data_IF_145488227637
#
_entry.id   IF_145488227637
#
_cell.length_a   1.000
_cell.length_b   1.000
_cell.length_c   1.000
_cell.angle_alpha   90.00
_cell.angle_beta   90.00
_cell.angle_gamma   90.00
#
_symmetry.space_group_name_H-M   'P 1'
#
loop_
_entity.id
_entity.type
_entity.pdbx_description
1 polymer ?
#
# COMPACT_ATOMS: atom_id res chain seq x y z
N UNK A 1 17.98 -4.56 15.86
CA UNK A 1 18.53 -4.10 14.76
C UNK A 1 17.77 -3.45 14.18
N UNK A 2 18.09 -1.80 13.87
CA UNK A 2 18.16 -0.70 13.28
C UNK A 2 17.67 -0.70 11.63
N UNK A 3 16.51 -1.15 11.45
CA UNK A 3 16.28 -1.33 9.65
C UNK A 3 15.96 0.54 9.40
N UNK A 4 17.08 0.60 8.53
CA UNK A 4 17.04 2.00 7.58
C UNK A 4 18.42 2.33 7.51
N UNK A 5 19.14 1.91 8.21
CA UNK A 5 20.37 2.73 7.54
C UNK A 5 20.89 2.67 6.14
N UNK A 6 21.67 4.09 5.68
CA UNK A 6 21.76 4.78 4.78
C UNK A 6 23.03 5.00 4.79
N UNK A 7 23.68 4.34 3.73
CA UNK A 7 25.08 4.96 3.34
C UNK A 7 25.26 5.44 1.98
N UNK A 8 25.94 6.78 2.12
CA UNK A 8 26.01 7.62 0.99
C UNK A 8 27.34 6.92 -0.05
N UNK A 9 27.48 6.30 -1.31
CA UNK A 9 28.44 6.00 -1.80
C UNK A 9 28.90 6.80 -2.96
N UNK A 10 28.39 8.28 -2.98
CA UNK A 10 28.77 8.74 -4.02
C UNK A 10 27.70 9.24 -5.11
N UNK A 11 28.24 10.25 -5.98
CA UNK A 11 27.18 10.36 -6.85
C UNK A 11 25.99 10.17 -7.14
N UNK A 12 25.28 10.16 -6.00
CA UNK A 12 24.07 10.12 -5.51
C UNK A 12 23.39 8.50 -5.52
N UNK A 13 24.10 7.93 -5.32
CA UNK A 13 23.88 6.67 -5.21
C UNK A 13 24.05 6.35 -3.37
N UNK A 14 22.96 5.43 -3.28
CA UNK A 14 22.79 5.35 -1.66
C UNK A 14 23.04 3.91 -1.55
N UNK A 15 23.45 2.98 -0.73
CA UNK A 15 23.11 1.78 -0.13
C UNK A 15 22.18 1.84 1.29
N UNK A 16 21.06 1.05 0.85
CA UNK A 16 19.81 1.25 2.26
C UNK A 16 20.13 -0.16 2.65
N UNK A 17 20.43 -0.23 4.01
CA UNK A 17 20.06 -1.52 4.56
C UNK A 17 18.44 -1.56 4.90
N UNK A 18 18.13 -3.00 4.43
CA UNK A 18 15.95 -2.93 4.91
C UNK A 18 16.71 -4.32 5.62
N UNK A 19 16.34 -4.70 6.47
CA UNK A 19 16.74 -5.85 7.89
C UNK A 19 17.45 -6.83 7.24
N UNK A 20 17.89 -7.70 6.39
CA UNK A 20 19.29 -8.45 6.31
C UNK A 20 19.96 -8.37 5.24
N UNK A 21 19.17 -7.09 4.28
CA UNK A 21 19.43 -6.88 2.19
C UNK A 21 19.90 -5.81 2.19
N UNK A 22 21.36 -5.95 1.56
CA UNK A 22 21.40 -4.35 1.59
C UNK A 22 21.33 -4.14 -0.35
N UNK A 23 20.48 -3.07 -0.54
CA UNK A 23 20.14 -2.87 -1.42
C UNK A 23 21.20 -1.38 -2.60
N UNK A 24 21.53 -1.35 -3.48
CA UNK A 24 21.60 -0.16 -4.18
C UNK A 24 20.61 0.16 -4.78
N UNK A 25 20.68 2.23 -4.38
CA UNK A 25 19.40 2.60 -4.80
C UNK A 25 20.42 3.89 -5.85
N UNK A 26 19.60 3.93 -6.87
CA UNK A 26 20.40 5.08 -8.02
C UNK A 26 20.31 6.02 -7.60
N UNK A 27 20.94 6.90 -8.00
CA UNK A 27 20.55 8.63 -7.74
C UNK A 27 19.37 9.15 -8.17
N UNK A 28 18.50 9.69 -7.40
CA UNK A 28 17.53 10.27 -8.58
C UNK A 28 18.05 11.49 -9.02
N UNK A 29 17.31 11.13 -10.26
CA UNK A 29 17.45 12.66 -11.27
C UNK A 29 17.64 14.05 -10.44
N UNK A 30 18.63 14.41 -10.80
CA UNK A 30 18.84 16.33 -10.03
C UNK A 30 19.62 16.17 -8.84
N UNK A 31 20.33 16.52 -8.26
CA UNK A 31 20.87 17.17 -6.96
C UNK A 31 20.59 18.62 -7.42
N UNK A 32 19.50 18.94 -6.18
CA UNK A 32 18.93 20.09 -6.44
C UNK A 32 17.39 20.71 -5.95
N UNK A 33 16.62 19.20 -6.51
CA UNK A 33 15.53 19.76 -5.93
C UNK A 33 15.51 18.82 -4.92
N UNK A 34 14.14 19.43 -3.84
CA UNK A 34 14.08 18.63 -2.42
C UNK A 34 13.93 17.23 -2.75
N UNK A 35 13.92 16.12 -2.39
CA UNK A 35 13.47 14.95 -2.44
C UNK A 35 12.32 14.25 -2.17
N UNK A 36 11.33 15.49 -2.87
CA UNK A 36 10.02 14.91 -2.16
C UNK A 36 9.12 16.05 -2.83
N UNK A 37 9.17 15.90 -4.27
CA UNK A 37 8.31 16.48 -4.95
C UNK A 37 8.52 16.03 -6.59
N UNK A 38 8.91 14.47 -6.65
CA UNK A 38 7.16 14.03 -7.69
C UNK A 38 6.66 14.15 -7.02
N UNK A 39 5.64 14.60 -7.69
CA UNK A 39 4.12 14.76 -7.03
C UNK A 39 3.47 13.51 -6.71
N UNK A 40 3.24 13.23 -5.54
CA UNK A 40 2.56 12.09 -4.86
C UNK A 40 1.27 11.74 -5.96
N UNK A 41 1.14 10.46 -6.71
CA UNK A 41 0.90 10.12 -8.32
C UNK A 41 -0.64 10.51 -7.85
N UNK A 42 -1.93 11.18 -8.56
CA UNK A 42 -3.20 11.49 -8.21
C UNK A 42 -3.79 10.55 -7.88
N UNK A 43 -4.32 10.77 -6.63
CA UNK A 43 -5.72 9.03 -6.59
C UNK A 43 -6.15 8.55 -7.09
N UNK A 44 -6.25 7.54 -7.50
CA UNK A 44 -7.28 6.43 -8.64
C UNK A 44 -8.52 6.40 -7.74
N UNK A 45 -9.81 6.86 -8.15
CA UNK A 45 -10.91 6.64 -7.75
C UNK A 45 -11.46 5.69 -8.53
N UNK A 46 -11.90 4.60 -7.42
CA UNK A 46 -12.88 3.23 -8.14
C UNK A 46 -14.14 3.38 -8.05
N UNK A 47 -15.18 3.98 -8.58
CA UNK A 47 -16.23 4.36 -8.62
C UNK A 47 -17.08 3.93 -9.59
N UNK A 48 -16.61 2.61 -10.60
CA UNK A 48 -17.28 1.85 -11.51
C UNK A 48 -17.60 0.93 -10.48
N UNK A 49 -18.36 -0.22 -11.32
CA UNK A 49 -18.80 -1.99 -10.21
C UNK A 49 -18.29 -2.49 -10.65
N UNK A 50 -16.94 -2.17 -11.83
CA UNK A 50 -15.89 -3.21 -12.32
C UNK A 50 -14.63 -2.10 -12.80
N UNK A 51 -13.54 -2.70 -12.91
CA UNK A 51 -12.54 -1.74 -13.63
C UNK A 51 -11.31 -2.48 -13.43
N UNK A 52 -10.28 -1.54 -14.21
CA UNK A 52 -8.64 -2.04 -13.93
C UNK A 52 -8.18 -0.43 -13.73
N UNK A 53 -6.98 -0.39 -12.70
CA UNK A 53 -5.79 0.88 -13.44
C UNK A 53 -4.68 0.32 -13.16
N UNK A 54 -3.72 1.21 -13.50
CA UNK A 54 -2.14 0.83 -12.91
C UNK A 54 -2.20 2.30 -11.95
N UNK A 55 -1.13 1.75 -10.97
CA UNK A 55 -0.73 2.47 -10.17
C UNK A 55 1.04 1.87 -9.98
N UNK A 56 1.71 2.96 -10.32
CA UNK A 56 3.00 2.89 -10.83
C UNK A 56 3.45 1.76 -10.96
N UNK A 57 4.10 0.54 -10.42
CA UNK A 57 4.19 -1.05 -11.25
C UNK A 57 3.39 -1.75 -10.87
N UNK A 58 2.23 -1.14 -9.90
CA UNK A 58 0.98 -2.32 -9.86
C UNK A 58 0.21 -2.03 -10.38
N UNK A 59 -0.93 -2.90 -10.96
CA UNK A 59 -2.33 -3.12 -11.34
C UNK A 59 -3.09 -3.39 -10.38
N UNK A 60 -4.54 -2.93 -10.40
CA UNK A 60 -5.39 -2.93 -9.34
C UNK A 60 -6.74 -3.38 -10.72
N UNK A 61 -7.30 -4.36 -9.90
CA UNK A 61 -8.69 -4.57 -10.72
C UNK A 61 -9.47 -4.62 -9.60
N UNK A 62 -11.06 -4.22 -10.18
CA UNK A 62 -11.86 -4.47 -9.36
C UNK A 62 -13.24 -4.92 -9.63
N UNK A 63 -13.91 -5.98 -8.84
CA UNK A 63 -15.37 -6.02 -9.58
C UNK A 63 -16.50 -6.01 -8.52
N UNK A 64 -17.61 -6.39 -8.78
CA UNK A 64 -18.69 -7.16 -7.62
C UNK A 64 -18.56 -8.20 -7.67
N UNK A 65 -18.25 -8.82 -5.86
CA UNK A 65 -18.39 -10.73 -6.19
C UNK A 65 -18.80 -10.68 -4.62
N UNK A 66 -19.50 -11.69 -4.38
CA UNK A 66 -19.93 -11.99 -2.50
C UNK A 66 -18.36 -11.90 -1.72
N UNK A 67 -18.48 -11.48 -0.84
CA UNK A 67 -17.95 -11.79 0.56
C UNK A 67 -17.28 -12.91 0.55
N UNK A 68 -16.38 -13.81 0.96
CA UNK A 68 -15.83 -14.42 1.56
C UNK A 68 -16.15 -14.58 3.48
N UNK A 69 -16.35 -15.78 4.03
CA UNK A 69 -16.87 -15.75 4.97
C UNK A 69 -15.24 -15.55 6.02
N UNK A 70 -14.18 -15.33 5.67
CA UNK A 70 -13.04 -14.97 6.02
C UNK A 70 -12.20 -14.26 5.38
N UNK A 71 -11.48 -13.14 5.31
CA UNK A 71 -10.17 -12.81 4.95
C UNK A 71 -8.61 -12.32 5.33
N UNK A 72 -8.08 -12.59 4.32
CA UNK A 72 -7.04 -12.94 4.77
C UNK A 72 -6.06 -11.45 5.06
N UNK A 73 -5.08 -11.48 5.92
CA UNK A 73 -4.88 -9.99 6.61
C UNK A 73 -3.97 -9.40 5.64
N UNK A 74 -3.12 -10.34 5.06
CA UNK A 74 -1.62 -10.13 4.52
C UNK A 74 -2.15 -10.57 3.14
N UNK A 75 -3.11 -11.04 2.42
CA UNK A 75 -3.26 -11.36 0.84
C UNK A 75 -3.07 -10.02 -0.19
N UNK A 76 -2.90 -10.41 -1.76
CA UNK A 76 -3.48 -9.30 -2.74
C UNK A 76 -4.81 -8.98 -2.86
N UNK A 77 -5.90 -9.74 -2.34
CA UNK A 77 -7.10 -9.79 -2.64
C UNK A 77 -8.02 -9.36 -1.54
N UNK A 78 -8.67 -7.99 -1.64
CA UNK A 78 -9.17 -7.74 -0.67
C UNK A 78 -11.42 -7.72 -0.84
N UNK A 79 -12.14 -7.40 -0.21
CA UNK A 79 -13.23 -7.00 -0.21
C UNK A 79 -13.81 -6.43 0.72
N UNK A 80 -14.15 -5.40 0.00
CA UNK A 80 -15.22 -4.22 0.95
C UNK A 80 -16.71 -3.94 0.82
N UNK A 81 -17.51 -3.64 1.37
CA UNK A 81 -18.10 -3.14 1.11
C UNK A 81 -18.44 -2.15 -0.09
N UNK A 82 -19.92 -2.36 -0.54
CA UNK A 82 -19.97 -1.34 -1.46
C UNK A 82 -20.33 0.42 -1.55
N UNK A 83 -19.29 0.88 -2.44
CA UNK A 83 -19.29 2.10 -2.01
C UNK A 83 -17.93 2.76 -3.12
N UNK A 84 -17.39 3.78 -3.01
CA UNK A 84 -16.20 4.56 -3.91
C UNK A 84 -14.85 4.23 -2.65
N UNK A 85 -14.22 3.50 -3.32
CA UNK A 85 -12.38 3.53 -2.92
C UNK A 85 -11.70 4.32 -3.52
N UNK A 86 -10.71 4.70 -3.04
CA UNK A 86 -9.34 5.10 -3.48
C UNK A 86 -7.83 4.44 -3.41
N UNK A 87 -7.23 4.90 -4.55
CA UNK A 87 -5.70 4.27 -4.56
C UNK A 87 -5.13 5.82 -4.28
N UNK A 88 -3.95 5.66 -3.49
CA UNK A 88 -3.27 6.74 -2.94
C UNK A 88 -1.97 6.36 -2.93
N UNK A 89 -0.88 7.24 -2.44
CA UNK A 89 0.45 7.10 -1.84
C UNK A 89 0.41 6.84 -0.09
N UNK A 90 0.89 6.06 0.01
CA UNK A 90 1.36 6.47 1.47
C UNK A 90 1.25 7.67 2.05
N UNK A 91 0.99 8.19 3.40
CA UNK A 91 1.82 9.32 3.88
C UNK A 91 1.85 9.48 5.17
N UNK A 92 3.09 9.92 5.50
CA UNK A 92 3.48 9.64 7.01
C UNK A 92 2.40 9.68 8.09
N UNK A 93 1.86 9.29 9.17
CA UNK A 93 1.24 9.17 10.29
C UNK A 93 -0.01 8.43 9.73
N UNK A 94 -0.40 7.67 8.45
CA UNK A 94 -0.89 7.08 8.09
C UNK A 94 -1.60 5.54 9.25
N UNK A 95 -2.55 5.14 9.52
CA UNK A 95 -3.10 4.31 10.31
C UNK A 95 -4.47 3.67 10.06
N UNK A 96 -3.83 2.04 10.55
CA UNK A 96 -5.53 1.15 10.47
C UNK A 96 -5.39 0.35 11.54
N UNK A 97 -6.91 0.00 11.55
CA UNK A 97 -7.06 -0.98 12.51
C UNK A 97 -6.67 -2.70 11.77
N UNK A 98 -5.56 -3.22 12.28
CA UNK A 98 -5.14 -4.28 11.82
C UNK A 98 -6.43 -5.82 12.02
N UNK A 99 -7.06 -6.22 10.41
CA UNK A 99 -7.83 -7.62 10.71
C UNK A 99 -7.03 -8.49 11.97
N UNK A 100 -7.73 -9.04 12.74
CA UNK A 100 -7.28 -9.72 14.03
C UNK A 100 -6.35 -9.37 15.04
N UNK A 101 -6.01 -8.06 14.78
CA UNK A 101 -5.18 -7.53 15.91
C UNK A 101 -6.10 -6.32 16.64
N UNK A 102 -5.92 -5.41 17.58
CA UNK A 102 -6.16 -4.73 18.64
C UNK A 102 -5.21 -3.38 18.18
N UNK A 103 -6.55 -2.58 18.26
CA UNK A 103 -6.56 -0.71 18.41
C UNK A 103 -5.87 -0.53 16.97
N UNK A 104 -5.48 0.72 16.71
CA UNK A 104 -4.72 0.89 15.34
C UNK A 104 -3.17 0.89 15.51
N UNK A 105 -2.72 1.08 14.51
CA UNK A 105 -1.61 0.70 14.06
C UNK A 105 -1.03 1.56 13.09
N UNK A 106 0.19 2.38 13.02
CA UNK A 106 0.84 3.06 12.12
C UNK A 106 1.27 2.45 10.86
N UNK A 107 0.95 2.65 9.97
CA UNK A 107 1.16 2.01 8.56
C UNK A 107 2.85 1.59 8.06
N UNK A 108 3.19 2.50 8.95
CA UNK A 108 4.98 2.32 9.21
C UNK A 108 5.28 0.79 9.40
N UNK A 109 4.66 0.73 10.76
CA UNK A 109 4.96 -0.47 11.85
C UNK A 109 4.23 -1.60 10.68
N UNK A 110 3.47 -1.45 9.86
CA UNK A 110 2.95 -2.92 8.89
C UNK A 110 3.94 -2.76 8.07
N UNK A 111 4.76 -2.08 7.62
CA UNK A 111 5.24 -1.92 6.49
C UNK A 111 7.33 -2.43 6.96
N UNK A 112 7.42 -2.14 8.01
CA UNK A 112 8.51 -2.79 8.95
C UNK A 112 8.31 -4.61 9.62
N UNK A 113 6.77 -4.72 9.96
CA UNK A 113 6.96 -5.91 9.75
C UNK A 113 6.79 -6.98 8.59
N UNK A 114 6.33 -6.50 7.69
CA UNK A 114 5.97 -7.08 6.11
C UNK A 114 7.28 -7.10 5.77
N UNK A 115 8.77 -5.87 6.17
CA UNK A 115 9.86 -6.18 5.53
C UNK A 115 9.87 -5.20 4.19
N UNK A 116 8.99 -4.69 3.88
CA UNK A 116 9.17 -3.73 2.50
C UNK A 116 10.03 -2.87 2.71
N UNK A 117 11.03 -2.66 2.25
CA UNK A 117 11.91 -1.33 2.18
C UNK A 117 11.28 -0.07 1.96
N UNK A 118 12.15 1.45 2.72
CA UNK A 118 11.58 2.32 2.79
C UNK A 118 11.60 2.69 1.68
N UNK A 119 12.65 2.64 0.51
CA UNK A 119 12.24 3.12 -0.78
C UNK A 119 10.90 2.45 -1.55
N UNK A 120 10.75 1.17 -1.67
CA UNK A 120 9.24 0.74 -2.27
C UNK A 120 8.06 1.59 -1.05
N UNK A 121 8.07 2.11 -0.35
CA UNK A 121 6.92 2.34 0.47
C UNK A 121 5.58 3.38 -0.17
N UNK A 122 6.66 4.63 -0.63
CA UNK A 122 6.36 5.35 -1.42
C UNK A 122 4.96 5.39 -3.10
N UNK A 123 5.82 4.31 -3.11
CA UNK A 123 5.09 3.72 -4.64
C UNK A 123 3.79 2.39 -4.06
N UNK A 124 4.10 2.31 -3.06
CA UNK A 124 2.40 1.52 -2.46
C UNK A 124 1.43 1.55 -2.86
N UNK A 125 0.52 0.71 -2.97
CA UNK A 125 -0.91 1.33 -3.64
C UNK A 125 -1.38 1.32 -2.26
N UNK A 126 -2.12 2.04 -1.54
CA UNK A 126 -2.83 2.52 -0.43
C UNK A 126 -4.24 2.72 -1.04
N UNK A 127 -5.11 1.75 -0.49
CA UNK A 127 -6.76 1.67 -0.58
C UNK A 127 -7.39 2.27 0.56
N UNK A 128 -8.54 3.33 0.43
CA UNK A 128 -8.92 4.20 1.16
C UNK A 128 -10.54 4.31 0.64
N UNK A 129 -11.60 4.45 1.51
CA UNK A 129 -12.68 4.83 1.04
C UNK A 129 -13.01 5.09 3.06
N UNK A 130 -14.23 6.15 2.69
CA UNK A 130 -14.90 6.76 3.70
C UNK A 130 -13.61 7.49 4.47
N UNK A 131 -13.15 8.13 4.16
CA UNK A 131 -12.08 8.85 5.05
C UNK A 131 -10.84 8.06 5.59
N UNK A 132 -11.31 6.73 5.99
CA UNK A 132 -10.24 5.30 6.48
C UNK A 132 -9.02 4.61 5.69
N UNK A 133 -8.30 4.73 5.90
CA UNK A 133 -6.95 3.52 5.76
C UNK A 133 -7.83 1.94 5.32
N UNK A 134 -8.26 1.92 4.44
CA UNK A 134 -8.86 0.34 4.86
C UNK A 134 -8.08 -0.80 4.15
N UNK A 135 -7.24 -1.07 3.85
CA UNK A 135 -5.88 -1.96 3.21
C UNK A 135 -4.80 -1.10 2.82
N UNK A 136 -3.78 -2.35 3.08
CA UNK A 136 -2.08 -2.48 2.30
C UNK A 136 -1.71 -3.39 1.95
N UNK A 137 -2.12 -3.76 0.25
CA UNK A 137 -1.79 -4.82 -0.34
C UNK A 137 -0.70 -5.38 -0.04
N UNK A 138 -1.40 -6.83 0.06
CA UNK A 138 0.34 -7.57 0.34
C UNK A 138 0.80 -7.71 2.08
N UNK A 139 0.21 -6.43 2.75
CA UNK A 139 0.80 -6.29 4.23
C UNK A 139 0.00 -6.22 5.03
N UNK A 140 -1.45 -5.82 5.16
CA UNK A 140 -2.47 -5.80 5.87
C UNK A 140 -4.01 -4.98 5.22
N UNK A 141 -4.26 -5.77 5.93
CA UNK A 141 -6.04 -5.29 5.72
C UNK A 141 -6.52 -4.76 7.13
N UNK A 142 -7.35 -3.99 7.21
CA UNK A 142 -8.32 -2.78 7.81
C UNK A 142 -9.39 -3.66 8.40
N UNK A 143 -10.07 -4.07 9.47
CA UNK A 143 -11.22 -4.47 9.90
C UNK A 143 -12.27 -2.61 9.52
N UNK A 144 -12.04 -2.10 9.20
CA UNK A 144 -12.74 -0.71 8.12
C UNK A 144 -13.23 -1.43 7.09
N UNK A 145 -14.83 -1.02 6.59
CA UNK A 145 -14.93 -1.75 5.33
C UNK A 145 -15.35 -3.13 4.78
N UNK A 146 -15.50 -3.74 5.87
CA UNK A 146 -15.61 -5.63 5.66
C UNK A 146 -16.68 -5.91 5.69
N UNK A 147 -17.41 -6.52 4.77
CA UNK A 147 -18.63 -6.80 4.32
C UNK A 147 -19.24 -8.09 5.14
N UNK A 148 -20.25 -8.22 5.37
CA UNK A 148 -20.68 -9.57 5.86
C UNK A 148 -20.49 -10.54 5.22
N UNK A 149 -20.14 -11.43 5.16
CA UNK A 149 -20.36 -12.88 4.64
C UNK A 149 -20.91 -13.12 3.45
N UNK A 150 -20.91 -13.36 2.21
CA UNK A 150 -21.93 -13.70 1.16
C UNK A 150 -22.38 -12.80 0.74
N UNK A 151 -22.31 -11.04 1.11
CA UNK A 151 -23.22 -9.93 0.29
C UNK A 151 -22.34 -9.89 -0.48
N UNK A 152 -23.02 -8.85 -1.83
CA UNK A 152 -22.24 -8.31 -2.56
C UNK A 152 -21.51 -7.08 -2.13
N UNK A 153 -19.99 -7.24 -2.77
CA UNK A 153 -19.08 -6.44 -2.09
C UNK A 153 -18.02 -6.09 -3.16
N UNK A 154 -17.33 -5.18 -3.06
CA UNK A 154 -16.42 -5.17 -4.08
C UNK A 154 -14.93 -5.56 -3.46
N UNK A 155 -15.08 -6.58 -4.98
CA UNK A 155 -13.56 -7.00 -4.76
C UNK A 155 -12.34 -6.91 -5.51
N UNK A 156 -10.99 -6.27 -4.75
CA UNK A 156 -10.09 -5.73 -5.28
C UNK A 156 -8.79 -6.93 -5.03
N UNK A 157 -8.51 -6.41 -6.34
CA UNK A 157 -6.95 -7.64 -6.72
C UNK A 157 -5.44 -6.67 -6.97
N UNK A 158 -4.78 -6.83 -5.76
CA UNK A 158 -3.65 -5.79 -6.38
C UNK A 158 -2.39 -6.58 -6.47
N UNK A 159 -2.04 -6.73 -7.63
CA UNK A 159 -0.39 -7.31 -8.43
C UNK A 159 0.34 -6.21 -8.54
N UNK A 160 1.61 -6.76 -8.80
CA UNK A 160 2.77 -6.03 -9.86
C UNK A 160 2.24 -6.31 -10.84
N UNK A 161 2.52 -5.49 -12.07
CA UNK A 161 2.69 -5.87 -13.35
C UNK A 161 3.65 -5.67 -13.69
N UNK A 162 4.20 -6.61 -14.67
CA UNK A 162 5.63 -6.23 -15.65
C UNK A 162 5.15 -5.08 -16.98
#
# INVERSE_FOLDING_TARGET
AQSGATADLGQGWRLELAFDRLRVVPPSPRAGEPPNRRAAEPPRILDQPSGETDWGAWRVRWSVDAAPAVQQRDGRTAWFILGVLAVRSWRPGDRLAPLGGRGRRLAVRCFQDARIPRSERQHWPMIEGQGDLAWIPGVCRSTRLLPPPGSPSLRVDVEPHD
#
